data_IF_197134198401
#
_entry.id   IF_197134198401
#
_cell.length_a   1.000
_cell.length_b   1.000
_cell.length_c   1.000
_cell.angle_alpha   90.00
_cell.angle_beta   90.00
_cell.angle_gamma   90.00
#
_symmetry.space_group_name_H-M   'P 1'
#
loop_
_entity.id
_entity.type
_entity.pdbx_description
1 polymer ?
#
# COMPACT_ATOMS: atom_id res chain seq x y z
N UNK A 1 -7.17 32.71 -49.04
CA UNK A 1 -7.27 32.65 -48.14
C UNK A 1 -7.29 30.73 -48.18
N UNK A 2 -5.95 30.02 -47.40
CA UNK A 2 -6.30 29.12 -47.47
C UNK A 2 -6.77 27.72 -48.31
N UNK A 3 -5.92 27.25 -49.47
CA UNK A 3 -5.92 25.87 -50.20
C UNK A 3 -6.04 24.50 -49.32
N UNK A 4 -6.77 23.91 -49.30
CA UNK A 4 -6.64 22.37 -49.02
C UNK A 4 -6.92 21.44 -50.03
N UNK A 5 -5.69 20.36 -49.59
CA UNK A 5 -5.46 19.53 -50.76
C UNK A 5 -6.07 18.12 -50.47
N UNK A 6 -6.76 17.31 -51.48
CA UNK A 6 -7.10 16.50 -51.22
C UNK A 6 -6.06 15.11 -51.64
N UNK A 7 -6.41 14.18 -51.62
CA UNK A 7 -6.05 12.48 -52.89
C UNK A 7 -4.52 12.02 -51.93
N UNK A 8 -4.03 10.86 -52.03
CA UNK A 8 -4.94 9.45 -51.75
C UNK A 8 -3.80 8.35 -51.61
N UNK A 9 -4.49 7.21 -51.48
CA UNK A 9 -3.85 5.98 -51.45
C UNK A 9 -2.77 5.89 -50.45
N UNK A 10 -1.82 4.86 -50.25
CA UNK A 10 -3.07 3.02 -50.45
C UNK A 10 -1.98 2.13 -49.86
N UNK A 11 -2.58 0.87 -49.39
CA UNK A 11 -2.38 -0.12 -48.64
C UNK A 11 -0.99 -0.61 -49.02
N UNK A 12 -0.06 -0.86 -47.91
CA UNK A 12 0.60 -2.67 -47.80
C UNK A 12 0.88 -3.07 -46.48
N UNK A 13 0.56 -3.86 -46.42
CA UNK A 13 0.29 -5.11 -45.15
C UNK A 13 2.00 -6.04 -45.35
N UNK A 14 2.57 -5.96 -43.94
CA UNK A 14 3.87 -6.74 -43.17
C UNK A 14 4.07 -7.18 -42.33
N UNK A 15 3.73 -8.42 -41.46
CA UNK A 15 4.19 -8.57 -39.74
C UNK A 15 5.63 -8.17 -39.99
N UNK A 16 6.00 -8.28 -38.83
CA UNK A 16 7.01 -8.39 -38.14
C UNK A 16 8.21 -7.64 -37.51
N UNK A 17 8.87 -7.96 -35.84
CA UNK A 17 9.25 -7.61 -34.99
C UNK A 17 9.45 -6.23 -34.42
N UNK A 18 9.02 -5.96 -33.48
CA UNK A 18 9.25 -5.61 -32.28
C UNK A 18 10.67 -5.71 -31.89
N UNK A 19 11.78 -4.81 -31.78
CA UNK A 19 12.79 -4.37 -31.14
C UNK A 19 13.93 -3.24 -31.25
N UNK A 20 12.63 -2.02 -31.11
CA UNK A 20 13.43 -0.87 -31.63
C UNK A 20 12.69 -0.14 -30.42
N UNK A 21 12.24 -0.21 -29.49
CA UNK A 21 11.67 1.02 -28.59
C UNK A 21 12.18 1.43 -27.59
N UNK A 22 13.39 0.74 -26.98
CA UNK A 22 13.74 1.50 -26.25
C UNK A 22 15.19 2.67 -26.01
N UNK A 23 15.51 3.04 -27.14
CA UNK A 23 16.80 4.03 -27.42
C UNK A 23 16.78 5.54 -27.72
N UNK A 24 15.03 5.77 -27.53
CA UNK A 24 14.41 6.97 -27.77
C UNK A 24 14.57 7.46 -26.35
N UNK A 25 14.55 7.56 -25.21
CA UNK A 25 14.21 7.70 -24.59
C UNK A 25 15.28 8.70 -23.05
N UNK A 26 16.37 8.38 -24.00
CA UNK A 26 17.81 8.58 -22.69
C UNK A 26 18.16 9.96 -23.55
N UNK A 27 17.58 10.86 -24.63
CA UNK A 27 18.51 11.62 -25.41
C UNK A 27 17.92 13.61 -24.94
N UNK A 28 17.38 13.09 -23.40
CA UNK A 28 17.03 14.89 -23.08
C UNK A 28 17.03 14.71 -21.69
N UNK A 29 18.29 14.31 -21.35
CA UNK A 29 18.82 14.66 -20.07
C UNK A 29 20.71 14.56 -19.84
N UNK A 30 20.77 15.80 -20.52
CA UNK A 30 22.46 16.29 -20.16
C UNK A 30 22.71 17.63 -20.22
N UNK A 31 22.86 18.07 -19.44
CA UNK A 31 23.29 19.58 -18.88
C UNK A 31 24.21 19.51 -17.48
N UNK A 32 25.55 19.24 -16.97
CA UNK A 32 26.36 19.23 -15.99
C UNK A 32 27.42 17.88 -15.82
N UNK A 33 28.73 18.13 -16.02
CA UNK A 33 29.52 17.58 -15.65
C UNK A 33 29.70 17.25 -14.59
N UNK A 34 29.93 15.87 -14.24
CA UNK A 34 30.57 15.31 -13.04
C UNK A 34 31.01 13.54 -12.97
N UNK A 35 32.66 13.25 -13.16
CA UNK A 35 32.87 11.75 -13.18
C UNK A 35 32.68 10.91 -14.14
N UNK A 36 33.22 11.21 -15.17
CA UNK A 36 33.67 10.11 -16.04
C UNK A 36 34.17 8.78 -15.72
N UNK A 37 34.85 8.79 -14.39
CA UNK A 37 36.05 7.69 -13.65
C UNK A 37 35.23 6.08 -13.35
N UNK A 38 34.62 6.76 -12.83
CA UNK A 38 34.25 5.40 -11.85
C UNK A 38 32.79 4.33 -12.94
N UNK A 39 32.29 5.04 -13.28
CA UNK A 39 31.16 4.17 -14.60
C UNK A 39 32.00 3.00 -15.25
N UNK A 40 32.82 3.20 -15.67
CA UNK A 40 34.02 2.48 -16.35
C UNK A 40 34.76 1.38 -16.00
N UNK A 41 34.81 1.12 -14.36
CA UNK A 41 35.58 -0.14 -14.16
C UNK A 41 34.17 -0.74 -13.29
N UNK A 42 32.76 -0.13 -13.13
CA UNK A 42 31.49 -1.16 -13.02
C UNK A 42 31.30 -1.78 -14.15
N UNK A 43 30.81 -1.42 -15.52
CA UNK A 43 30.77 -1.78 -16.70
C UNK A 43 31.88 -3.36 -16.46
N UNK A 44 32.94 -3.27 -16.93
CA UNK A 44 33.77 -4.47 -17.12
C UNK A 44 33.44 -5.81 -15.63
N UNK A 45 33.14 -5.27 -14.57
CA UNK A 45 33.01 -6.37 -13.76
C UNK A 45 31.67 -7.00 -13.73
N UNK A 46 30.26 -6.34 -14.07
CA UNK A 46 29.28 -6.76 -15.00
C UNK A 46 29.50 -7.82 -15.91
N UNK A 47 29.85 -7.48 -16.56
CA UNK A 47 30.30 -8.23 -17.97
C UNK A 47 30.77 -9.42 -17.62
N UNK A 48 32.50 -10.10 -16.63
CA UNK A 48 32.67 -11.10 -16.45
C UNK A 48 31.72 -11.59 -15.12
N UNK A 49 30.61 -11.35 -14.42
CA UNK A 49 30.13 -11.79 -13.74
C UNK A 49 29.06 -12.64 -14.28
N UNK A 50 28.42 -12.05 -15.89
CA UNK A 50 27.59 -12.64 -16.49
C UNK A 50 27.96 -13.66 -17.58
N UNK A 51 29.26 -13.90 -17.72
CA UNK A 51 29.35 -14.85 -18.43
C UNK A 51 29.77 -15.94 -17.98
N UNK A 52 30.30 -16.10 -16.51
CA UNK A 52 30.60 -17.03 -15.66
C UNK A 52 29.45 -18.05 -15.25
N UNK A 53 28.16 -17.02 -14.48
CA UNK A 53 26.95 -17.81 -15.10
C UNK A 53 26.17 -18.84 -15.72
N UNK A 54 26.67 -17.95 -16.89
CA UNK A 54 25.80 -18.57 -18.33
C UNK A 54 26.65 -19.66 -18.76
N UNK A 55 28.16 -20.52 -18.45
CA UNK A 55 28.39 -21.40 -18.34
C UNK A 55 28.49 -22.89 -17.97
N UNK A 56 27.78 -22.69 -17.16
CA UNK A 56 27.37 -23.56 -15.96
C UNK A 56 26.24 -24.10 -16.19
N UNK A 57 25.10 -23.07 -16.67
CA UNK A 57 24.18 -24.41 -16.99
C UNK A 57 23.78 -24.91 -18.63
N UNK A 58 24.61 -24.63 -19.08
CA UNK A 58 25.04 -25.35 -20.48
C UNK A 58 25.55 -26.57 -21.03
N UNK A 59 26.30 -27.03 -20.21
CA UNK A 59 26.92 -28.25 -19.75
C UNK A 59 25.86 -29.62 -19.29
N UNK A 60 24.79 -29.31 -18.34
CA UNK A 60 23.92 -29.67 -17.50
C UNK A 60 22.82 -30.16 -18.99
N UNK A 61 22.28 -29.19 -19.54
CA UNK A 61 21.44 -29.39 -20.49
C UNK A 61 21.79 -30.94 -21.57
N UNK A 62 23.38 -30.64 -22.12
CA UNK A 62 23.91 -31.18 -23.12
C UNK A 62 24.02 -32.74 -22.70
N UNK A 63 24.12 -32.93 -21.54
CA UNK A 63 24.44 -34.53 -20.91
C UNK A 63 23.38 -35.07 -20.94
N UNK A 64 22.23 -34.36 -20.20
CA UNK A 64 20.48 -35.16 -19.73
C UNK A 64 20.36 -35.48 -20.87
N UNK A 65 20.41 -34.69 -22.23
CA UNK A 65 19.93 -35.60 -23.73
C UNK A 65 20.52 -36.55 -24.11
N UNK A 66 21.30 -37.07 -23.82
CA UNK A 66 22.43 -38.64 -23.85
C UNK A 66 22.01 -39.28 -23.64
N UNK A 67 21.53 -39.84 -22.61
CA UNK A 67 20.84 -40.60 -21.62
C UNK A 67 19.27 -41.64 -21.88
N UNK A 68 18.78 -41.08 -22.67
CA UNK A 68 17.11 -41.46 -22.10
C UNK A 68 16.24 -41.80 -23.35
N UNK A 69 16.76 -42.88 -23.95
CA UNK A 69 15.98 -43.71 -25.18
C UNK A 69 14.88 -44.63 -24.18
N UNK A 70 13.44 -43.83 -24.11
CA UNK A 70 12.39 -44.80 -23.76
C UNK A 70 10.97 -44.37 -24.93
N UNK A 71 10.79 -44.65 -26.07
CA UNK A 71 9.45 -45.13 -26.63
C UNK A 71 8.27 -45.08 -25.97
N UNK A 72 6.93 -44.54 -25.32
CA UNK A 72 5.95 -44.74 -24.85
C UNK A 72 5.48 -44.19 -23.96
N UNK A 73 4.95 -42.85 -23.61
CA UNK A 73 3.59 -42.53 -22.95
C UNK A 73 3.32 -41.15 -23.40
N UNK A 74 2.06 -41.12 -24.31
CA UNK A 74 1.49 -40.19 -24.64
C UNK A 74 0.97 -39.23 -23.63
N UNK A 75 1.20 -38.04 -23.58
CA UNK A 75 0.55 -37.17 -22.83
C UNK A 75 -1.03 -36.94 -23.61
N UNK A 76 -2.06 -37.17 -22.89
CA UNK A 76 -3.26 -36.80 -23.14
C UNK A 76 -3.57 -35.55 -23.02
N UNK A 77 -4.11 -34.86 -24.12
CA UNK A 77 -4.32 -32.94 -24.23
C UNK A 77 -4.43 -32.44 -22.82
N UNK A 78 -4.30 -31.55 -22.38
CA UNK A 78 -4.28 -31.15 -21.13
C UNK A 78 -5.79 -30.76 -20.87
N UNK A 79 -6.27 -31.71 -19.84
CA UNK A 79 -7.60 -31.83 -19.08
C UNK A 79 -7.60 -29.90 -18.55
N UNK A 80 -8.67 -28.93 -18.73
CA UNK A 80 -8.90 -28.01 -18.22
C UNK A 80 -8.94 -28.45 -16.86
N UNK A 81 -7.69 -28.86 -16.01
CA UNK A 81 -7.97 -28.54 -14.30
C UNK A 81 -7.64 -27.14 -14.25
N UNK A 82 -9.13 -26.74 -13.15
CA UNK A 82 -9.19 -25.28 -12.35
C UNK A 82 -8.13 -24.99 -11.95
N UNK A 83 -7.46 -23.99 -12.67
CA UNK A 83 -6.56 -23.12 -12.44
C UNK A 83 -6.45 -21.80 -11.73
N UNK A 84 -5.62 -21.85 -10.90
CA UNK A 84 -5.64 -20.41 -10.09
C UNK A 84 -5.37 -19.46 -10.89
N UNK A 85 -5.98 -18.12 -10.95
CA UNK A 85 -5.76 -17.12 -11.74
C UNK A 85 -5.38 -15.84 -11.03
N UNK A 86 -4.77 -15.11 -11.47
CA UNK A 86 -3.71 -14.03 -11.26
C UNK A 86 -5.03 -12.73 -10.86
N UNK A 87 -5.63 -13.49 -11.27
CA UNK A 87 -7.22 -11.93 -11.23
C UNK A 87 -7.79 -12.52 -10.03
N UNK A 88 -7.58 -12.75 -8.92
CA UNK A 88 -8.36 -13.05 -7.72
C UNK A 88 -7.96 -12.00 -6.92
N UNK A 89 -9.60 -11.64 -6.30
CA UNK A 89 -9.38 -10.06 -5.43
C UNK A 89 -10.25 -10.95 -3.96
N UNK A 90 -9.85 -9.84 -2.64
CA UNK A 90 -10.37 -9.86 -1.78
C UNK A 90 -11.07 -8.55 -1.26
N UNK A 91 -12.15 -8.90 -1.24
CA UNK A 91 -13.61 -7.69 -0.88
C UNK A 91 -13.51 -8.04 0.45
N UNK A 92 -13.11 -6.75 1.06
CA UNK A 92 -12.57 -6.24 2.52
C UNK A 92 -13.89 -5.19 2.80
N UNK A 93 -14.61 -5.44 3.87
CA UNK A 93 -15.91 -4.40 4.36
C UNK A 93 -15.03 -3.39 4.79
N UNK A 94 -15.72 -2.45 5.10
CA UNK A 94 -15.43 -0.77 5.99
C UNK A 94 -15.40 -1.87 7.48
N UNK A 95 -16.41 -2.12 7.60
CA UNK A 95 -16.03 -2.93 9.40
C UNK A 95 -14.89 -3.74 9.75
N UNK A 96 -14.83 -4.68 8.90
CA UNK A 96 -13.88 -5.92 9.31
C UNK A 96 -12.89 -5.15 9.08
N UNK A 97 -12.51 -3.88 8.31
CA UNK A 97 -11.05 -3.35 8.41
C UNK A 97 -10.19 -2.31 9.62
N UNK A 98 -11.71 -1.41 9.73
CA UNK A 98 -11.65 -1.23 11.36
C UNK A 98 -11.62 -2.01 12.54
N UNK A 99 -11.54 -2.69 12.85
CA UNK A 99 -12.08 -4.05 13.67
C UNK A 99 -10.76 -4.41 13.69
N UNK A 100 -10.06 -4.90 12.45
CA UNK A 100 -8.41 -5.54 12.30
C UNK A 100 -7.46 -4.01 12.65
N UNK A 101 -8.00 -3.16 12.31
CA UNK A 101 -6.66 -2.18 12.78
C UNK A 101 -6.81 -1.47 14.40
N UNK A 102 -8.38 -1.80 14.78
CA UNK A 102 -8.28 -1.43 16.21
C UNK A 102 -8.11 -2.88 17.10
N UNK A 103 -7.88 -3.76 16.73
CA UNK A 103 -7.18 -4.85 17.37
C UNK A 103 -6.05 -5.11 17.39
N UNK A 104 -5.38 -4.87 16.41
CA UNK A 104 -3.88 -4.55 15.74
C UNK A 104 -3.31 -3.94 17.17
N UNK A 105 -3.78 -2.60 16.36
CA UNK A 105 -3.35 -1.55 17.65
C UNK A 105 -3.07 -1.76 19.44
N UNK A 106 -4.43 -2.29 19.23
CA UNK A 106 -4.51 -2.63 21.16
C UNK A 106 -3.32 -4.29 21.28
N UNK A 107 -2.89 -4.93 20.43
CA UNK A 107 -1.80 -5.89 20.52
C UNK A 107 -0.65 -5.55 20.83
N UNK A 108 0.02 -4.39 19.95
CA UNK A 108 1.08 -3.79 20.10
C UNK A 108 1.61 -3.99 21.35
N UNK A 109 3.05 -4.17 22.04
CA UNK A 109 3.81 -4.68 20.75
C UNK A 109 3.90 -6.49 19.92
N UNK A 110 2.81 -6.94 20.62
CA UNK A 110 2.64 -8.12 20.65
C UNK A 110 1.64 -8.66 18.97
N UNK A 111 2.38 -9.37 18.62
CA UNK A 111 0.99 -9.79 17.05
C UNK A 111 -0.08 -11.13 17.97
N UNK A 112 -1.26 -9.82 17.23
CA UNK A 112 -2.39 -10.69 17.39
C UNK A 112 -3.35 -11.37 16.22
N UNK A 113 -3.87 -12.27 16.49
CA UNK A 113 -4.41 -13.02 15.07
C UNK A 113 -6.21 -13.29 15.46
N UNK A 114 -6.93 -12.99 14.19
CA UNK A 114 -8.35 -13.52 14.55
C UNK A 114 -8.75 -13.99 13.03
N UNK A 115 -10.51 -14.17 13.54
CA UNK A 115 -10.58 -15.24 12.06
C UNK A 115 -11.79 -13.88 11.59
N UNK A 116 -11.75 -13.96 9.89
CA UNK A 116 -12.29 -13.89 8.73
C UNK A 116 -13.79 -14.64 8.34
N UNK A 117 -15.00 -13.60 8.95
CA UNK A 117 -16.11 -14.13 8.21
C UNK A 117 -16.68 -13.46 7.08
N UNK A 118 -17.26 -14.33 6.42
CA UNK A 118 -17.97 -13.96 4.97
C UNK A 118 -17.75 -15.43 4.06
N UNK A 119 -18.22 -14.65 2.97
CA UNK A 119 -18.62 -15.80 1.61
C UNK A 119 -17.58 -15.59 0.66
N UNK A 120 -17.62 -16.67 0.32
CA UNK A 120 -17.23 -17.18 -1.08
C UNK A 120 -18.30 -17.43 -2.46
N UNK A 121 -17.98 -16.09 -3.05
CA UNK A 121 -18.97 -15.86 -3.95
C UNK A 121 -18.83 -16.56 -5.39
N UNK A 122 -17.65 -16.49 -5.88
CA UNK A 122 -17.52 -17.00 -7.05
C UNK A 122 -15.91 -17.59 -6.74
N UNK A 123 -15.29 -18.15 -8.22
CA UNK A 123 -13.89 -19.03 -7.92
C UNK A 123 -12.89 -17.67 -7.85
N UNK A 124 -12.66 -16.48 -8.23
CA UNK A 124 -12.41 -15.06 -7.98
C UNK A 124 -12.31 -14.10 -6.91
N UNK A 125 -13.44 -14.65 -5.99
CA UNK A 125 -14.07 -13.16 -5.52
C UNK A 125 -13.97 -13.92 -4.17
N UNK A 126 -13.10 -13.39 -2.90
CA UNK A 126 -13.23 -13.63 -1.71
C UNK A 126 -14.13 -12.02 -0.64
N UNK A 127 -15.54 -12.98 -0.36
CA UNK A 127 -15.87 -11.35 0.09
C UNK A 127 -15.83 -11.51 2.24
N UNK A 128 -14.95 -10.97 2.59
CA UNK A 128 -14.63 -10.16 3.89
C UNK A 128 -15.72 -9.14 4.48
N UNK A 129 -17.03 -10.01 5.39
CA UNK A 129 -17.98 -9.13 5.86
C UNK A 129 -17.79 -8.63 6.98
N UNK A 130 -17.14 -9.67 8.11
CA UNK A 130 -17.06 -9.25 9.13
C UNK A 130 -15.23 -10.00 9.77
N UNK A 131 -15.23 -9.60 11.02
CA UNK A 131 -14.21 -9.80 11.81
C UNK A 131 -14.02 -10.25 13.07
N UNK A 132 -13.77 -11.22 13.60
CA UNK A 132 -13.72 -11.18 15.29
C UNK A 132 -12.51 -11.73 15.98
N UNK A 133 -11.41 -11.27 16.90
CA UNK A 133 -10.54 -11.36 17.58
C UNK A 133 -10.31 -12.90 18.15
N UNK A 134 -9.34 -13.50 18.31
CA UNK A 134 -9.43 -14.84 19.23
C UNK A 134 -8.50 -14.51 20.29
N UNK A 135 -8.58 -14.41 21.50
CA UNK A 135 -7.92 -14.63 22.62
C UNK A 135 -6.77 -15.21 22.32
N UNK A 136 -5.60 -14.43 23.11
CA UNK A 136 -3.92 -14.44 23.06
C UNK A 136 -3.69 -15.95 23.97
N UNK A 137 -3.45 -17.12 24.09
CA UNK A 137 -2.85 -17.59 24.43
C UNK A 137 -1.32 -17.41 24.97
N UNK A 138 -0.89 -16.61 25.64
CA UNK A 138 0.30 -16.38 25.89
C UNK A 138 1.28 -17.13 25.85
N UNK A 139 2.13 -17.20 25.47
CA UNK A 139 3.59 -17.70 24.97
C UNK A 139 4.11 -17.47 23.91
N UNK A 140 4.77 -16.20 23.60
CA UNK A 140 5.71 -15.88 23.19
C UNK A 140 5.77 -15.86 21.47
N UNK A 141 5.50 -14.68 20.90
CA UNK A 141 5.54 -14.57 19.30
C UNK A 141 4.65 -15.30 18.16
N UNK A 142 4.59 -16.47 18.46
CA UNK A 142 3.68 -17.46 17.55
C UNK A 142 2.27 -17.55 18.00
N UNK A 143 1.38 -17.45 16.78
CA UNK A 143 -0.18 -17.46 16.65
C UNK A 143 -0.38 -18.85 16.96
N UNK A 144 0.20 -19.75 17.95
CA UNK A 144 0.01 -21.35 18.09
C UNK A 144 -1.66 -21.38 18.65
N UNK A 145 -2.63 -20.80 19.11
CA UNK A 145 -4.09 -21.24 19.77
C UNK A 145 -5.04 -20.95 19.47
N UNK A 146 -5.22 -21.26 17.73
CA UNK A 146 -7.05 -21.66 17.45
C UNK A 146 -7.33 -22.25 18.23
N UNK A 147 -8.20 -21.89 19.20
CA UNK A 147 -8.94 -22.22 20.24
C UNK A 147 -10.51 -23.15 19.31
N UNK A 148 -10.74 -24.23 19.17
CA UNK A 148 -11.72 -24.82 18.35
C UNK A 148 -13.00 -24.66 19.50
N UNK A 149 -13.19 -24.87 20.69
CA UNK A 149 -14.08 -24.48 21.53
C UNK A 149 -14.39 -22.90 21.32
N UNK A 150 -13.44 -21.64 21.36
CA UNK A 150 -13.83 -20.90 21.27
C UNK A 150 -14.65 -20.11 20.12
N UNK A 151 -14.04 -20.82 19.09
CA UNK A 151 -14.29 -20.88 17.36
C UNK A 151 -15.68 -21.12 17.24
N UNK A 152 -15.92 -22.19 17.80
CA UNK A 152 -17.48 -22.82 17.65
C UNK A 152 -18.16 -21.71 18.56
N UNK A 153 -18.22 -21.97 19.23
CA UNK A 153 -19.47 -20.94 20.51
C UNK A 153 -19.46 -19.90 20.20
N UNK A 154 -18.56 -18.78 19.30
CA UNK A 154 -18.57 -17.91 18.49
C UNK A 154 -19.30 -17.96 17.32
N UNK A 155 -19.02 -18.49 16.83
CA UNK A 155 -19.80 -19.17 15.59
C UNK A 155 -21.20 -19.16 15.89
N UNK A 156 -21.94 -19.63 16.94
CA UNK A 156 -22.96 -20.39 17.05
C UNK A 156 -23.79 -19.29 18.08
N UNK A 157 -22.98 -18.37 18.71
CA UNK A 157 -23.42 -16.78 18.87
C UNK A 157 -24.11 -16.31 17.67
N UNK A 158 -22.81 -15.99 17.02
CA UNK A 158 -23.23 -14.84 15.92
C UNK A 158 -24.49 -15.93 14.83
N UNK A 159 -24.85 -16.46 14.59
CA UNK A 159 -26.00 -17.15 13.56
C UNK A 159 -27.11 -16.78 14.74
N UNK A 160 -27.13 -16.80 15.88
CA UNK A 160 -28.41 -16.72 17.24
C UNK A 160 -28.68 -15.01 16.62
N UNK A 161 -27.58 -14.00 15.96
CA UNK A 161 -27.85 -12.60 15.90
C UNK A 161 -28.10 -12.38 14.24
N UNK A 162 -28.03 -13.29 13.56
CA UNK A 162 -28.38 -13.41 12.74
C UNK A 162 -27.12 -12.95 11.08
N UNK A 163 -26.16 -13.81 11.72
CA UNK A 163 -24.85 -13.49 10.85
C UNK A 163 -24.19 -14.70 10.86
N UNK A 164 -25.15 -15.70 9.71
CA UNK A 164 -24.24 -17.33 8.84
C UNK A 164 -23.25 -17.37 8.75
N UNK A 165 -22.63 -16.76 8.74
CA UNK A 165 -21.41 -16.41 7.30
C UNK A 165 -20.36 -17.21 8.13
N UNK A 166 -19.71 -17.92 7.06
CA UNK A 166 -18.74 -18.87 7.07
C UNK A 166 -16.84 -18.16 7.49
N UNK A 167 -16.33 -19.09 8.02
CA UNK A 167 -14.88 -18.41 8.35
C UNK A 167 -14.02 -18.76 6.72
N UNK A 168 -13.29 -17.61 6.26
CA UNK A 168 -13.59 -17.53 4.83
C UNK A 168 -11.57 -17.44 4.46
N UNK A 169 -11.14 -17.36 6.28
CA UNK A 169 -9.77 -17.23 6.29
C UNK A 169 -9.12 -16.52 7.65
N UNK A 170 -8.06 -15.97 8.00
CA UNK A 170 -7.84 -15.39 9.40
C UNK A 170 -6.77 -14.42 8.95
N UNK A 171 -6.92 -13.63 9.80
CA UNK A 171 -5.77 -12.44 10.16
C UNK A 171 -4.94 -12.02 10.86
N UNK A 172 -3.77 -11.73 10.99
CA UNK A 172 -2.86 -11.40 12.22
C UNK A 172 -1.81 -10.15 11.53
N UNK A 173 -1.34 -9.34 13.05
CA UNK A 173 -0.93 -7.90 12.57
C UNK A 173 0.93 -8.63 12.69
N UNK A 174 1.44 -7.63 12.21
CA UNK A 174 3.05 -8.25 12.00
C UNK A 174 3.35 -5.87 12.24
N UNK A 175 3.45 -5.84 13.81
CA UNK A 175 3.89 -4.51 14.01
C UNK A 175 5.28 -3.81 13.99
N UNK A 176 5.10 -3.30 13.01
CA UNK A 176 6.69 -2.96 12.22
C UNK A 176 7.13 -3.36 11.17
N UNK A 177 7.47 -4.85 11.41
CA UNK A 177 7.47 -5.07 10.12
C UNK A 177 7.36 -5.23 8.99
N UNK A 178 6.34 -4.55 8.41
CA UNK A 178 5.60 -4.94 7.43
C UNK A 178 4.88 -6.53 6.89
N UNK A 179 4.25 -6.34 5.35
CA UNK A 179 3.47 -7.50 5.65
C UNK A 179 3.96 -8.46 5.09
N UNK A 180 4.34 -9.84 5.07
CA UNK A 180 4.84 -11.30 5.13
C UNK A 180 4.48 -12.38 5.52
N UNK A 181 4.68 -13.28 5.63
CA UNK A 181 4.38 -14.45 6.01
C UNK A 181 5.78 -15.30 6.66
N UNK A 182 5.83 -15.35 8.04
CA UNK A 182 6.88 -16.35 8.67
C UNK A 182 6.69 -17.81 8.19
N UNK A 183 7.77 -18.79 8.54
CA UNK A 183 7.34 -20.09 8.94
C UNK A 183 6.15 -20.54 9.80
N UNK A 184 6.53 -19.96 10.74
CA UNK A 184 5.02 -20.43 11.38
C UNK A 184 3.97 -19.84 10.94
N UNK A 185 3.53 -18.56 10.27
CA UNK A 185 2.37 -18.38 9.70
C UNK A 185 1.75 -19.03 8.76
N UNK A 186 3.09 -19.64 7.80
CA UNK A 186 3.28 -21.02 6.43
C UNK A 186 2.42 -22.27 6.97
N UNK A 187 2.54 -22.70 8.11
CA UNK A 187 2.34 -23.86 8.79
C UNK A 187 0.87 -23.27 9.35
N UNK A 188 0.78 -22.22 10.25
CA UNK A 188 -0.95 -22.26 10.22
C UNK A 188 -1.63 -22.39 8.95
N UNK A 189 -1.31 -20.82 8.08
CA UNK A 189 -2.23 -21.21 6.94
C UNK A 189 -2.18 -22.73 5.77
N UNK A 190 -1.17 -23.41 6.27
CA UNK A 190 -1.60 -24.89 5.31
C UNK A 190 -2.74 -25.78 6.51
N UNK A 191 -2.52 -25.72 7.83
CA UNK A 191 -3.44 -25.73 8.55
C UNK A 191 -4.81 -25.49 7.85
N UNK A 192 -5.29 -24.04 7.62
CA UNK A 192 -6.39 -23.58 7.35
C UNK A 192 -6.82 -23.64 6.30
N UNK A 193 -5.68 -24.10 4.97
CA UNK A 193 -5.62 -24.60 3.57
C UNK A 193 -6.51 -25.51 3.51
N UNK A 194 -6.03 -26.85 4.55
CA UNK A 194 -6.26 -28.29 4.77
C UNK A 194 -7.92 -28.20 5.12
N UNK A 195 -8.63 -27.22 6.06
CA UNK A 195 -10.05 -27.34 6.17
C UNK A 195 -10.76 -26.56 5.02
N UNK A 196 -10.05 -25.56 4.12
CA UNK A 196 -10.82 -24.88 3.35
C UNK A 196 -9.80 -24.08 2.36
N UNK A 197 -9.49 -25.39 1.10
CA UNK A 197 -8.40 -24.67 -0.14
C UNK A 197 -8.81 -23.30 -0.17
N UNK A 198 -9.50 -22.07 -0.11
CA UNK A 198 -9.84 -20.97 -0.76
C UNK A 198 -9.37 -19.66 1.10
N UNK A 199 -8.71 -20.61 1.64
CA UNK A 199 -8.48 -19.70 3.04
C UNK A 199 -7.68 -18.62 2.48
N UNK A 200 -7.89 -17.71 3.17
CA UNK A 200 -6.75 -16.13 3.17
C UNK A 200 -6.57 -15.80 4.07
N UNK A 201 -4.52 -15.51 3.98
CA UNK A 201 -4.08 -14.56 5.32
C UNK A 201 -4.22 -13.53 5.38
N UNK A 202 -4.59 -12.53 6.25
CA UNK A 202 -4.29 -10.98 5.39
C UNK A 202 -3.44 -11.08 7.15
N UNK A 203 -2.37 -10.10 6.46
CA UNK A 203 -1.31 -9.11 7.23
C UNK A 203 -1.80 -7.53 7.33
N UNK A 204 -1.60 -7.66 8.72
CA UNK A 204 -2.04 -6.17 8.65
C UNK A 204 -0.74 -5.47 9.58
N UNK A 205 -0.18 -4.43 9.46
CA UNK A 205 0.99 -3.71 10.13
C UNK A 205 0.32 -1.91 10.61
N UNK A 206 -0.06 -1.76 12.32
CA UNK A 206 -1.01 -0.91 12.59
C UNK A 206 0.25 0.40 12.70
N UNK A 207 1.44 -0.05 13.32
CA UNK A 207 2.58 0.93 13.65
C UNK A 207 2.66 1.63 12.06
N UNK A 208 3.40 0.93 11.04
CA UNK A 208 3.75 1.34 9.78
C UNK A 208 2.06 2.29 8.97
N UNK A 209 0.61 2.14 9.47
CA UNK A 209 -0.17 2.59 8.63
C UNK A 209 -0.55 3.69 9.29
N UNK A 210 -0.53 4.86 8.28
CA UNK A 210 -0.70 6.42 8.31
C UNK A 210 -2.07 6.84 8.06
N UNK A 211 -2.22 7.49 8.40
CA UNK A 211 -3.62 8.39 7.73
C UNK A 211 -2.87 8.52 6.05
N UNK A 212 -3.69 8.16 5.12
CA UNK A 212 -3.66 8.00 3.96
C UNK A 212 -2.99 7.19 3.20
N UNK A 213 -2.42 6.09 4.63
CA UNK A 213 -2.03 4.67 3.41
C UNK A 213 -2.33 3.14 4.55
N UNK A 214 -3.15 2.82 4.45
CA UNK A 214 -3.53 1.70 5.31
C UNK A 214 -2.12 0.13 5.01
N UNK A 215 -1.27 -0.17 5.57
CA UNK A 215 -0.66 -1.01 5.19
C UNK A 215 -1.28 -2.29 5.51
N UNK A 216 -1.41 -3.34 4.21
CA UNK A 216 -2.20 -4.52 4.53
C UNK A 216 -1.80 -5.35 3.15
N UNK A 217 -1.83 -6.59 3.34
CA UNK A 217 -1.95 -7.73 1.90
C UNK A 217 -2.25 -8.44 2.33
N UNK A 218 -2.92 -9.45 1.47
CA UNK A 218 -3.51 -10.66 1.56
C UNK A 218 -2.64 -11.73 1.24
N UNK A 219 -2.29 -12.55 1.52
CA UNK A 219 -1.86 -14.04 1.25
C UNK A 219 -2.48 -15.41 0.94
N UNK A 220 -1.68 -16.24 0.02
CA UNK A 220 -2.18 -17.73 0.10
C UNK A 220 -1.19 -18.43 -0.20
N UNK A 221 -0.66 -19.55 0.33
CA UNK A 221 0.24 -20.34 -0.26
C UNK A 221 0.44 -21.32 -1.46
N UNK A 222 1.55 -21.30 -2.40
CA UNK A 222 1.66 -22.38 -3.53
C UNK A 222 1.98 -23.59 -2.49
N UNK A 223 1.63 -24.15 -3.90
CA UNK A 223 1.52 -25.81 -3.47
C UNK A 223 3.18 -26.31 -3.93
N UNK A 224 4.00 -26.40 -3.44
CA UNK A 224 5.42 -26.75 -3.02
C UNK A 224 5.71 -27.84 -4.26
N UNK A 225 4.58 -28.89 -4.47
CA UNK A 225 4.47 -29.66 -5.71
C UNK A 225 4.92 -29.09 -6.68
N UNK A 226 4.27 -28.04 -7.06
CA UNK A 226 3.88 -27.47 -8.09
C UNK A 226 5.31 -26.67 -8.55
N UNK A 227 6.02 -26.15 -7.59
CA UNK A 227 7.36 -25.78 -7.66
C UNK A 227 8.35 -26.28 -8.22
N UNK A 228 8.27 -27.72 -8.06
CA UNK A 228 9.65 -29.08 -7.81
C UNK A 228 9.37 -29.05 -9.13
N UNK A 229 8.10 -29.11 -9.84
CA UNK A 229 7.60 -29.73 -11.14
C UNK A 229 7.97 -28.13 -12.26
N UNK A 230 8.26 -27.30 -11.30
CA UNK A 230 8.79 -26.06 -12.46
C UNK A 230 7.46 -25.42 -13.29
N UNK A 231 6.38 -25.65 -13.19
CA UNK A 231 5.12 -25.01 -13.46
C UNK A 231 4.93 -23.95 -12.75
N UNK A 232 4.23 -22.93 -13.47
CA UNK A 232 3.62 -21.68 -13.13
C UNK A 232 3.01 -21.81 -12.07
N UNK A 233 2.34 -21.64 -10.92
CA UNK A 233 1.67 -22.12 -9.93
C UNK A 233 0.68 -21.10 -10.27
N UNK A 234 0.36 -19.93 -11.30
CA UNK A 234 -0.81 -19.36 -11.22
C UNK A 234 -0.71 -19.20 -12.95
N UNK A 235 -2.45 -19.08 -13.92
CA UNK A 235 -2.19 -18.09 -14.78
C UNK A 235 -2.29 -17.35 -14.94
N UNK A 236 -1.55 -16.20 -15.84
CA UNK A 236 -2.08 -14.98 -15.78
C UNK A 236 -2.63 -14.35 -16.79
N UNK A 237 -3.99 -13.93 -16.22
CA UNK A 237 -5.40 -13.89 -17.62
C UNK A 237 -5.40 -12.38 -17.44
N UNK A 238 -4.83 -11.94 -16.30
CA UNK A 238 -5.28 -10.20 -16.06
C UNK A 238 -3.55 -9.34 -15.59
N UNK A 239 -3.58 -8.05 -15.66
CA UNK A 239 -2.35 -7.43 -15.52
C UNK A 239 -2.56 -6.93 -13.82
N UNK A 240 -3.81 -6.77 -13.57
CA UNK A 240 -4.20 -7.27 -12.11
C UNK A 240 -3.21 -7.42 -10.92
N UNK A 241 -2.78 -8.56 -10.83
CA UNK A 241 -1.74 -9.00 -10.19
C UNK A 241 -0.24 -8.40 -10.32
N UNK A 242 -0.34 -7.60 -11.08
CA UNK A 242 1.56 -6.83 -11.34
C UNK A 242 1.59 -5.78 -10.95
N UNK A 243 -0.48 -4.92 -10.70
CA UNK A 243 0.10 -3.19 -10.63
C UNK A 243 0.93 -3.62 -9.21
N UNK A 244 0.75 -3.91 -7.68
CA UNK A 244 1.85 -3.41 -6.75
C UNK A 244 2.66 -4.09 -6.80
N UNK A 245 3.73 -3.16 -6.52
CA UNK A 245 5.46 -3.32 -6.51
C UNK A 245 5.60 -4.41 -5.38
N UNK A 246 5.86 -5.49 -4.95
CA UNK A 246 6.11 -6.21 -3.77
C UNK A 246 6.82 -5.91 -2.96
N UNK A 247 7.32 -6.00 -1.41
CA UNK A 247 7.93 -5.11 -0.95
C UNK A 247 9.67 -5.74 -0.64
N UNK A 248 10.19 -5.26 -0.95
CA UNK A 248 11.61 -6.23 -0.44
C UNK A 248 11.75 -7.12 0.75
N UNK A 249 11.82 -6.87 1.28
CA UNK A 249 11.42 -7.82 2.90
C UNK A 249 10.18 -8.53 2.67
N UNK A 250 8.97 -8.86 2.05
CA UNK A 250 8.07 -9.98 1.69
C UNK A 250 9.43 -11.12 0.49
N UNK A 251 9.72 -10.61 -0.74
CA UNK A 251 10.29 -10.86 -1.36
C UNK A 251 11.61 -11.87 -0.71
N UNK A 252 12.90 -11.43 0.04
CA UNK A 252 13.28 -12.17 1.10
C UNK A 252 12.53 -13.36 1.79
N UNK A 253 11.30 -12.82 2.40
CA UNK A 253 10.50 -14.01 2.91
C UNK A 253 10.34 -14.92 2.31
N UNK A 254 10.05 -14.82 0.95
CA UNK A 254 9.57 -15.93 0.09
C UNK A 254 8.38 -15.40 -0.96
N UNK A 255 7.94 -14.20 -0.96
CA UNK A 255 6.65 -14.30 -1.87
C UNK A 255 7.34 -14.33 -3.06
N UNK A 256 6.11 -15.04 -4.04
CA UNK A 256 6.21 -15.40 -5.52
C UNK A 256 7.21 -17.02 -4.93
N UNK A 257 8.00 -17.93 -4.22
CA UNK A 257 8.26 -18.95 -3.82
C UNK A 257 7.15 -19.92 -2.81
N UNK A 258 7.09 -19.77 -1.93
CA UNK A 258 6.29 -19.92 -0.64
C UNK A 258 4.41 -19.55 -1.02
N UNK A 259 4.52 -18.29 -1.30
CA UNK A 259 3.05 -18.04 -1.50
C UNK A 259 3.06 -16.94 -2.62
N UNK A 260 1.48 -16.37 -3.21
CA UNK A 260 1.70 -14.84 -3.51
C UNK A 260 1.23 -13.62 -3.11
N UNK A 261 0.87 -12.97 -3.31
CA UNK A 261 -0.09 -11.39 -3.20
C UNK A 261 -1.37 -11.92 -3.90
N UNK A 262 -2.30 -11.34 -3.11
CA UNK A 262 -3.62 -11.54 -3.33
C UNK A 262 -4.24 -9.67 -3.67
N UNK A 263 -5.02 -9.49 -4.44
CA UNK A 263 -5.13 -7.92 -4.35
C UNK A 263 -6.55 -7.54 -3.59
N UNK A 264 -6.56 -6.78 -2.91
CA UNK A 264 -7.46 -6.56 -1.89
C UNK A 264 -7.76 -4.65 -2.40
N UNK A 265 -9.29 -4.74 -2.40
CA UNK A 265 -10.31 -4.01 -2.83
C UNK A 265 -11.37 -3.93 -1.32
N UNK A 266 -11.99 -2.31 -1.71
CA UNK A 266 -12.42 -1.96 0.08
C UNK A 266 -14.21 -1.73 -0.86
N UNK A 267 -14.99 -2.63 -0.16
CA UNK A 267 -16.46 -1.98 -0.55
C UNK A 267 -16.81 -1.29 0.62
N UNK A 268 -17.52 -0.09 0.34
CA UNK A 268 -18.14 1.15 0.58
C UNK A 268 -19.34 1.44 0.54
N UNK A 269 -20.64 1.05 1.17
CA UNK A 269 -21.79 1.24 0.65
C UNK A 269 -22.19 2.56 0.79
N UNK A 270 -23.06 2.99 0.29
CA UNK A 270 -23.68 4.47 0.42
C UNK A 270 -23.98 5.03 1.67
N UNK A 271 -24.58 4.24 2.39
CA UNK A 271 -24.80 4.12 3.85
C UNK A 271 -23.59 4.39 4.80
N UNK A 272 -22.80 3.41 4.74
CA UNK A 272 -21.26 3.44 5.44
C UNK A 272 -20.68 5.10 5.03
N UNK A 273 -20.49 5.04 3.78
CA UNK A 273 -19.67 6.42 3.21
C UNK A 273 -20.70 7.69 3.90
N UNK A 274 -21.98 8.10 4.13
CA UNK A 274 -22.73 8.97 4.73
C UNK A 274 -22.14 9.08 5.72
N UNK A 275 -22.42 7.89 7.01
CA UNK A 275 -22.42 7.87 8.21
C UNK A 275 -20.50 8.14 8.94
N UNK A 276 -19.75 7.88 7.89
CA UNK A 276 -18.64 7.62 8.10
C UNK A 276 -17.76 9.27 7.57
N UNK A 277 -18.48 9.76 7.20
CA UNK A 277 -18.29 11.49 6.41
C UNK A 277 -18.97 12.10 7.74
N UNK A 278 -20.27 11.89 8.35
CA UNK A 278 -20.53 12.55 9.63
C UNK A 278 -19.65 12.63 10.59
N UNK A 279 -18.62 11.75 10.69
CA UNK A 279 -18.17 11.95 12.19
C UNK A 279 -16.74 12.23 11.66
N UNK A 280 -16.47 12.91 10.80
CA UNK A 280 -15.59 13.83 10.62
C UNK A 280 -16.11 15.44 10.38
N UNK A 281 -17.57 15.42 11.00
CA UNK A 281 -17.93 16.83 10.72
C UNK A 281 -17.58 17.81 12.28
N UNK A 282 -16.93 18.90 11.81
CA UNK A 282 -17.25 19.65 13.21
C UNK A 282 -18.39 20.00 13.63
N UNK A 283 -18.09 20.46 14.71
CA UNK A 283 -19.48 20.79 15.63
C UNK A 283 -20.59 21.93 14.90
N UNK A 284 -21.89 22.07 14.59
CA UNK A 284 -22.32 23.24 14.07
C UNK A 284 -22.36 24.26 14.93
N UNK A 285 -21.95 24.17 16.34
CA UNK A 285 -22.65 24.88 17.16
C UNK A 285 -20.77 25.71 17.10
N UNK A 286 -19.58 24.86 16.77
CA UNK A 286 -18.07 25.93 17.00
C UNK A 286 -18.09 26.82 15.86
N UNK A 287 -18.71 27.00 14.95
CA UNK A 287 -19.09 28.37 14.23
C UNK A 287 -19.97 29.44 14.73
N UNK A 288 -20.80 29.45 15.30
CA UNK A 288 -21.83 29.85 15.96
C UNK A 288 -21.32 30.25 17.81
N UNK A 289 -20.71 29.76 18.40
CA UNK A 289 -19.63 30.30 19.63
C UNK A 289 -18.39 31.28 19.19
N UNK A 290 -19.28 32.66 19.54
CA UNK A 290 -17.53 33.62 19.84
C UNK A 290 -16.98 32.94 21.17
N UNK A 291 -15.54 33.62 20.77
CA UNK A 291 -14.48 33.24 21.76
C UNK A 291 -14.82 34.57 22.77
N UNK A 292 -14.54 34.65 23.77
CA UNK A 292 -13.94 35.46 24.63
C UNK A 292 -13.14 36.72 23.41
N UNK A 293 -13.83 37.80 23.79
CA UNK A 293 -13.00 39.23 23.14
C UNK A 293 -11.65 39.55 23.67
N UNK A 294 -11.87 39.15 25.32
CA UNK A 294 -10.49 39.70 25.80
C UNK A 294 -9.47 39.15 25.82
N UNK A 295 -9.74 37.70 25.54
CA UNK A 295 -8.72 36.50 25.46
C UNK A 295 -8.43 36.85 23.91
N UNK A 296 -9.18 36.82 22.55
CA UNK A 296 -8.93 36.81 21.90
C UNK A 296 -7.95 38.51 21.24
N UNK A 297 -8.20 39.64 21.93
CA UNK A 297 -7.75 40.94 21.64
C UNK A 297 -5.95 40.85 22.00
N UNK A 298 -5.90 39.73 23.54
CA UNK A 298 -4.60 39.10 23.76
C UNK A 298 -3.70 38.03 23.34
N UNK A 299 -4.63 37.47 22.10
CA UNK A 299 -3.85 37.14 21.39
C UNK A 299 -3.73 37.39 20.37
N UNK A 300 -4.77 38.36 19.32
CA UNK A 300 -4.07 39.06 18.21
C UNK A 300 -2.62 40.03 18.75
N UNK A 301 -2.65 40.88 20.11
CA UNK A 301 -1.26 41.66 20.15
C UNK A 301 -0.22 40.91 20.14
N UNK A 302 -0.34 39.81 21.02
CA UNK A 302 0.83 38.14 20.82
C UNK A 302 1.14 38.16 19.36
N UNK A 303 0.27 37.77 18.77
CA UNK A 303 0.84 37.73 17.25
C UNK A 303 1.20 38.64 16.31
N UNK A 304 1.05 39.93 16.71
CA UNK A 304 0.94 40.78 15.77
C UNK A 304 2.65 41.42 16.63
N UNK A 305 3.35 41.51 17.73
CA UNK A 305 4.22 41.39 18.56
C UNK A 305 5.83 40.70 17.67
N UNK A 306 5.17 39.47 17.96
CA UNK A 306 5.99 38.38 17.30
C UNK A 306 6.64 38.44 15.95
N UNK A 307 5.04 38.92 14.61
CA UNK A 307 5.40 39.02 13.87
C UNK A 307 6.02 40.69 13.36
N UNK A 308 5.56 41.36 13.93
CA UNK A 308 7.04 42.59 14.05
C UNK A 308 8.35 42.35 13.92
N UNK A 309 9.09 41.44 15.21
CA UNK A 309 10.14 40.64 15.11
C UNK A 309 10.45 39.66 14.03
N UNK A 310 9.50 38.76 13.30
CA UNK A 310 9.72 38.13 12.47
C UNK A 310 9.89 39.17 11.13
N UNK A 311 9.71 40.35 11.34
CA UNK A 311 9.41 41.46 9.93
C UNK A 311 11.45 42.08 9.95
N UNK A 312 11.47 42.52 11.33
CA UNK A 312 12.80 43.24 11.14
C UNK A 312 14.01 42.03 10.70
N UNK A 313 13.74 40.49 11.57
CA UNK A 313 14.45 39.34 10.58
C UNK A 313 14.38 39.29 9.03
N UNK A 314 12.89 38.82 8.39
CA UNK A 314 12.80 39.35 7.19
C UNK A 314 13.64 40.12 6.68
N UNK A 315 13.88 41.58 6.99
CA UNK A 315 14.27 42.46 6.53
C UNK A 315 15.86 42.18 6.35
N UNK A 316 16.29 41.91 7.44
CA UNK A 316 17.96 41.55 7.64
C UNK A 316 18.23 40.50 7.04
N UNK A 317 17.33 39.58 6.45
CA UNK A 317 17.30 38.23 5.64
C UNK A 317 17.70 38.53 4.12
N UNK A 318 16.55 39.63 3.81
CA UNK A 318 16.79 40.04 2.62
C UNK A 318 18.12 41.04 2.43
N UNK A 319 18.39 41.60 3.03
CA UNK A 319 19.56 42.81 2.86
C UNK A 319 21.14 42.04 2.72
N UNK A 320 21.20 40.79 3.51
CA UNK A 320 21.98 39.55 3.27
C UNK A 320 21.60 39.22 2.36
N UNK A 321 21.00 38.25 1.88
CA UNK A 321 20.68 37.60 0.40
C UNK A 321 20.89 38.51 -0.79
N UNK A 322 21.21 39.51 -0.51
CA UNK A 322 21.74 40.72 -1.97
C UNK A 322 23.24 40.21 -1.95
N UNK A 323 23.45 40.33 -1.07
CA UNK A 323 25.21 40.03 -0.57
C UNK A 323 25.94 38.67 -1.08
N UNK A 324 25.06 37.40 -0.96
CA UNK A 324 25.49 36.00 -1.51
C UNK A 324 24.73 35.33 -2.70
N UNK A 325 25.67 34.68 -2.97
CA UNK A 325 25.32 33.30 -3.79
C UNK A 325 24.68 32.84 -4.01
N UNK A 326 23.71 32.36 -4.78
CA UNK A 326 22.50 31.36 -4.77
C UNK A 326 22.47 29.74 -4.01
N UNK A 327 24.05 28.97 -4.18
CA UNK A 327 24.52 28.04 -3.33
C UNK A 327 24.60 28.40 -1.93
N UNK A 328 25.18 29.18 -1.77
CA UNK A 328 25.02 29.69 -0.15
C UNK A 328 24.32 30.17 0.20
N UNK A 329 23.08 30.68 -0.28
CA UNK A 329 21.68 30.81 0.58
C UNK A 329 21.10 29.34 0.79
N UNK A 330 20.96 28.55 -0.23
CA UNK A 330 20.65 27.30 0.12
C UNK A 330 21.24 26.59 1.47
N UNK A 331 22.15 27.02 1.84
CA UNK A 331 22.77 26.60 3.05
C UNK A 331 23.07 27.09 4.16
N UNK A 332 22.69 28.15 4.28
CA UNK A 332 22.35 29.70 5.14
C UNK A 332 20.97 28.91 5.98
N UNK A 333 20.23 28.87 5.35
CA UNK A 333 18.90 28.33 5.88
C UNK A 333 18.35 27.41 6.29
N UNK A 334 19.53 26.19 6.65
CA UNK A 334 19.54 24.96 7.16
C UNK A 334 19.93 25.46 8.74
N UNK A 335 18.95 25.00 9.93
CA UNK A 335 19.04 25.20 11.04
C UNK A 335 18.64 26.35 11.80
N UNK A 336 18.29 27.27 10.42
CA UNK A 336 17.79 28.75 11.62
C UNK A 336 16.23 28.76 10.81
N UNK A 337 15.76 29.49 11.59
CA UNK A 337 13.85 29.72 11.45
C UNK A 337 13.99 30.35 10.29
N UNK A 338 13.26 30.20 9.07
CA UNK A 338 12.54 31.18 8.11
C UNK A 338 12.17 32.40 8.44
N UNK A 339 12.12 33.27 8.03
CA UNK A 339 11.31 34.52 8.83
C UNK A 339 10.24 34.78 7.75
N UNK A 340 10.60 34.27 6.65
CA UNK A 340 9.25 34.28 5.57
C UNK A 340 8.30 33.15 5.44
N UNK A 341 8.58 32.17 5.75
CA UNK A 341 7.50 31.08 5.94
C UNK A 341 7.56 30.87 7.39
N UNK A 342 7.70 31.49 7.98
CA UNK A 342 6.51 32.18 9.76
C UNK A 342 5.72 33.09 9.53
N UNK A 343 6.27 33.92 8.71
CA UNK A 343 5.11 35.70 8.86
C UNK A 343 4.16 34.96 7.56
N UNK A 344 4.50 34.29 6.80
CA UNK A 344 2.62 33.63 5.78
C UNK A 344 2.14 32.40 6.81
N UNK A 345 2.37 31.59 7.65
CA UNK A 345 2.25 30.86 9.03
C UNK A 345 1.31 31.63 9.55
N UNK A 346 1.97 32.66 10.16
CA UNK A 346 1.33 33.58 11.60
C UNK A 346 0.12 34.38 10.91
N UNK A 347 0.11 34.76 9.69
CA UNK A 347 -0.69 35.78 8.61
C UNK A 347 -1.93 35.00 8.21
N UNK A 348 -2.02 33.46 8.28
CA UNK A 348 -2.86 32.70 7.83
C UNK A 348 -3.54 32.54 9.02
N UNK A 349 -3.14 31.79 10.09
CA UNK A 349 -3.78 32.28 11.52
C UNK A 349 -4.17 33.30 12.06
N UNK A 350 -4.06 34.72 11.68
CA UNK A 350 -4.55 35.81 12.02
C UNK A 350 -5.37 35.93 11.25
N UNK A 351 -5.55 35.92 10.31
CA UNK A 351 -6.59 36.03 8.84
C UNK A 351 -7.91 35.12 9.18
N UNK A 352 -7.80 34.14 9.49
CA UNK A 352 -8.43 32.88 9.76
C UNK A 352 -9.24 33.22 11.07
N UNK A 353 -8.53 33.34 12.31
CA UNK A 353 -9.51 33.92 13.64
C UNK A 353 -10.10 34.85 13.90
N UNK A 354 -9.45 36.38 13.34
CA UNK A 354 -10.21 37.39 12.90
C UNK A 354 -11.30 37.21 12.08
N UNK A 355 -11.04 36.93 10.86
CA UNK A 355 -12.37 36.91 9.98
C UNK A 355 -13.31 35.94 10.43
N UNK A 356 -13.18 34.71 11.05
CA UNK A 356 -13.98 34.08 11.37
C UNK A 356 -15.17 34.19 12.74
N UNK A 357 -14.78 35.46 13.69
CA UNK A 357 -14.74 36.00 14.69
C UNK A 357 -15.65 37.45 14.55
N UNK A 358 -15.10 37.82 13.42
CA UNK A 358 -15.66 38.99 12.98
C UNK A 358 -17.58 38.64 12.23
N UNK A 359 -17.15 37.65 11.61
CA UNK A 359 -18.52 37.14 10.82
C UNK A 359 -19.46 36.56 11.62
N UNK A 360 -18.79 35.95 13.07
CA UNK A 360 -20.33 34.98 13.62
C UNK A 360 -20.30 36.57 14.82
N UNK A 361 -19.76 37.16 14.64
CA UNK A 361 -20.08 38.11 15.52
C UNK A 361 -21.86 39.36 14.83
N UNK A 362 -21.53 39.77 13.55
CA UNK A 362 -21.96 39.94 12.84
C UNK A 362 -23.33 38.90 12.30
N UNK A 363 -23.00 37.82 12.26
CA UNK A 363 -24.12 36.56 12.16
C UNK A 363 -24.82 36.82 13.31
N UNK A 364 -24.61 36.21 14.48
CA UNK A 364 -25.13 36.68 15.80
C UNK A 364 -26.13 38.10 16.20
N UNK A 365 -25.75 39.03 15.91
CA UNK A 365 -26.93 40.64 16.20
C UNK A 365 -28.11 40.28 15.02
N UNK A 366 -27.97 39.51 13.28
CA UNK A 366 -28.99 39.80 12.87
C UNK A 366 -29.80 37.65 13.12
N UNK A 367 -29.04 37.18 13.31
CA UNK A 367 -30.27 35.53 13.86
C UNK A 367 -31.02 35.87 14.89
N UNK A 368 -30.49 36.44 16.14
CA UNK A 368 -30.44 36.37 17.33
C UNK A 368 -30.97 37.59 17.98
N UNK A 369 -31.79 37.85 17.72
CA UNK A 369 -32.74 39.38 17.87
C UNK A 369 -33.63 38.96 18.74
#
# INVERSE_FOLDING_TARGET
MQLVGSVLWEKDNTAMNSYTGCKAAFLNWRSGKADIFVVKKWELLLSLFCDHLSLSTRNMDRLLRLGGGMPGLGQGPPTDAPAVDTAEQVYISSLALLKMLKHGRAGVPMEVMGLMLGEFVDDYTVRVIDVFAMPQSGTGVSVEAVDPVFQAKMLDMLKQTGRPEMVVGWYHSHPGFGCWLSGVDINTQQSFEALSERAVAVVVDPIQSVKGKVVIDAFRLINANMMVLGHEPRQTTSNLGHLNKPSIQALIHGLNRHYYSITINYRKNELEQKMLLNLHKKSWMEGLTLQDYSEHCKLNETVVKEMLELAKNYNKAVEEEDKMTPEQLAIKNVGKQDPKRHLEEHVDVLMTSNIVQCLAAMLDTVVFK
#
